data_IF_765501252540
#
_entry.id   IF_765501252540
#
_cell.length_a   1.000
_cell.length_b   1.000
_cell.length_c   1.000
_cell.angle_alpha   90.00
_cell.angle_beta   90.00
_cell.angle_gamma   90.00
#
_symmetry.space_group_name_H-M   'P 1'
#
loop_
_entity.id
_entity.type
_entity.pdbx_description
1 polymer ?
#
# COMPACT_ATOMS: atom_id res chain seq x y z
N UNK A 1 0.95 24.32 16.95
CA UNK A 1 1.23 24.49 15.43
C UNK A 1 2.28 23.14 15.05
N UNK A 2 1.60 22.45 14.01
CA UNK A 2 2.20 21.02 13.44
C UNK A 2 3.80 21.07 13.27
N UNK A 3 4.28 20.51 13.70
CA UNK A 3 6.04 20.58 13.60
C UNK A 3 6.35 19.67 12.11
N UNK A 4 5.93 19.04 11.69
CA UNK A 4 5.44 18.42 10.22
C UNK A 4 5.46 19.45 8.67
N UNK A 5 6.86 19.51 8.39
CA UNK A 5 6.90 20.09 7.02
C UNK A 5 5.77 19.57 5.83
N UNK A 6 5.35 18.21 5.73
CA UNK A 6 4.65 17.70 4.79
C UNK A 6 4.04 16.27 5.85
N UNK A 7 2.71 16.22 4.85
CA UNK A 7 2.28 14.52 5.28
C UNK A 7 1.26 15.02 6.40
N UNK A 8 0.23 16.08 6.89
CA UNK A 8 -0.65 16.21 7.55
C UNK A 8 -1.46 15.37 6.79
N UNK A 9 -1.94 15.81 5.61
CA UNK A 9 -3.14 14.95 4.72
C UNK A 9 -2.91 13.11 5.46
N UNK A 10 -1.95 12.89 5.24
CA UNK A 10 -1.75 11.20 5.47
C UNK A 10 -2.30 10.77 6.50
N UNK A 11 -1.79 11.59 7.44
CA UNK A 11 -1.94 11.38 9.22
C UNK A 11 -3.74 11.55 9.51
N UNK A 12 -4.22 13.08 9.07
CA UNK A 12 -5.40 12.81 8.70
C UNK A 12 -6.46 12.01 8.24
N UNK A 13 -5.89 11.45 7.18
CA UNK A 13 -7.27 10.69 6.21
C UNK A 13 -6.96 8.86 7.04
N UNK A 14 -6.02 8.59 7.51
CA UNK A 14 -5.92 7.51 8.18
C UNK A 14 -6.36 7.35 9.42
N UNK A 15 -6.58 8.76 10.38
CA UNK A 15 -7.56 8.64 11.70
C UNK A 15 -8.59 8.91 10.96
N UNK A 16 -9.70 9.75 10.14
CA UNK A 16 -10.92 9.23 9.66
C UNK A 16 -11.81 8.66 8.83
N UNK A 17 -10.35 7.44 7.83
CA UNK A 17 -10.78 6.03 7.54
C UNK A 17 -11.16 5.13 8.54
N UNK A 18 -10.54 5.21 9.68
CA UNK A 18 -10.96 4.17 10.72
C UNK A 18 -12.06 4.32 11.35
N UNK A 19 -12.72 5.47 11.60
CA UNK A 19 -13.98 5.93 11.72
C UNK A 19 -14.80 5.33 11.24
N UNK A 20 -15.17 4.90 10.24
CA UNK A 20 -16.19 4.96 9.07
C UNK A 20 -16.90 6.04 8.30
N UNK A 21 -17.88 5.76 7.92
CA UNK A 21 -18.91 7.44 7.57
C UNK A 21 -18.27 8.24 6.28
N UNK A 22 -17.51 7.54 5.64
CA UNK A 22 -17.02 8.43 4.77
C UNK A 22 -17.64 7.69 3.16
N UNK A 23 -17.67 8.47 2.13
CA UNK A 23 -17.95 7.99 1.14
C UNK A 23 -17.09 8.91 -0.56
N UNK A 24 -17.25 7.88 -1.51
CA UNK A 24 -16.61 9.04 -2.74
C UNK A 24 -17.68 9.93 -3.43
N UNK A 25 -17.05 11.01 -3.94
CA UNK A 25 -17.47 11.98 -4.65
C UNK A 25 -17.74 11.84 -6.10
N UNK A 26 -18.02 10.92 -6.53
CA UNK A 26 -17.98 10.44 -8.01
C UNK A 26 -18.54 11.26 -9.25
N UNK A 27 -19.41 12.28 -8.54
CA UNK A 27 -20.27 13.24 -9.65
C UNK A 27 -19.31 14.43 -9.90
N UNK A 28 -18.39 15.10 -8.86
CA UNK A 28 -17.82 15.89 -9.34
C UNK A 28 -16.28 15.88 -9.65
N UNK A 29 -15.99 16.40 -11.18
CA UNK A 29 -14.47 16.37 -11.26
C UNK A 29 -13.24 17.75 -10.66
N UNK A 30 -12.33 17.80 -10.28
CA UNK A 30 -11.38 18.94 -9.59
C UNK A 30 -10.38 18.60 -10.95
N UNK A 31 -10.13 19.77 -11.26
CA UNK A 31 -8.54 19.25 -12.43
C UNK A 31 -7.44 20.43 -11.66
N UNK A 32 -6.96 19.82 -10.93
CA UNK A 32 -5.57 21.16 -10.14
C UNK A 32 -4.84 21.24 -11.22
N UNK A 33 -4.56 22.21 -11.51
CA UNK A 33 -2.98 22.91 -12.09
C UNK A 33 -1.93 22.28 -11.54
N UNK A 34 -1.25 21.30 -12.90
CA UNK A 34 0.08 21.24 -12.59
C UNK A 34 1.00 22.27 -12.50
N UNK A 35 2.24 22.30 -10.81
CA UNK A 35 2.63 23.08 -10.74
C UNK A 35 4.11 22.42 -10.39
N UNK A 36 5.00 22.15 -10.44
CA UNK A 36 6.29 22.36 -9.29
C UNK A 36 6.01 23.24 -8.12
N UNK A 37 6.90 22.62 -7.10
CA UNK A 37 6.34 22.87 -5.40
C UNK A 37 8.05 22.68 -4.41
N UNK A 38 8.25 23.68 -4.28
CA UNK A 38 9.34 23.19 -3.22
C UNK A 38 8.68 23.71 -1.65
N UNK A 39 7.51 24.24 -1.28
CA UNK A 39 6.89 24.55 -0.45
C UNK A 39 6.83 23.21 0.81
N UNK A 40 7.02 21.71 0.42
CA UNK A 40 6.97 20.94 1.25
C UNK A 40 8.13 19.65 0.66
N UNK A 41 9.13 18.89 1.03
CA UNK A 41 10.22 18.31 1.13
C UNK A 41 10.00 17.14 0.03
N UNK A 42 8.36 16.70 0.54
CA UNK A 42 8.15 15.30 -0.91
C UNK A 42 6.44 15.89 -1.07
N UNK A 43 6.28 14.84 -2.05
CA UNK A 43 4.68 15.58 -2.79
C UNK A 43 4.86 15.91 -4.39
N UNK A 44 3.50 15.64 -4.71
CA UNK A 44 3.52 15.59 -6.14
C UNK A 44 4.58 16.49 -7.16
N UNK A 45 4.60 17.94 -6.65
CA UNK A 45 5.07 18.79 -7.17
C UNK A 45 6.87 18.63 -6.79
N UNK A 46 7.01 18.30 -5.94
CA UNK A 46 8.39 17.55 -5.62
C UNK A 46 9.40 16.89 -6.00
N UNK A 47 8.39 15.80 -6.35
CA UNK A 47 8.54 14.49 -7.42
C UNK A 47 8.92 14.81 -8.65
N UNK A 48 7.91 15.65 -8.90
CA UNK A 48 7.82 16.44 -10.47
C UNK A 48 9.28 17.08 -10.75
N UNK A 49 9.56 18.23 -9.84
CA UNK A 49 10.70 18.93 -9.63
C UNK A 49 12.12 18.01 -10.05
N UNK A 50 12.22 16.72 -9.50
CA UNK A 50 13.37 15.82 -9.00
C UNK A 50 13.43 15.28 -10.40
N UNK A 51 12.42 15.28 -10.93
CA UNK A 51 12.39 14.36 -12.28
C UNK A 51 12.98 14.91 -12.96
N UNK A 52 12.21 16.14 -13.72
CA UNK A 52 13.09 17.23 -14.62
C UNK A 52 14.01 17.19 -14.42
N UNK A 53 14.67 17.45 -13.50
CA UNK A 53 16.19 18.14 -13.26
C UNK A 53 17.05 17.12 -13.53
N UNK A 54 16.70 15.46 -13.27
CA UNK A 54 17.64 14.64 -13.46
C UNK A 54 16.92 13.62 -14.76
N UNK A 55 16.02 14.20 -15.44
CA UNK A 55 15.98 12.95 -16.81
C UNK A 55 15.22 11.81 -16.53
N UNK A 56 15.13 11.72 -15.37
CA UNK A 56 14.52 10.33 -14.71
C UNK A 56 13.38 9.56 -15.52
N UNK A 57 13.42 8.22 -15.34
CA UNK A 57 11.54 7.55 -15.57
C UNK A 57 11.41 7.72 -14.55
N UNK A 58 9.81 7.68 -14.79
CA UNK A 58 8.92 7.29 -13.55
C UNK A 58 8.61 6.28 -12.85
N UNK A 59 9.81 5.75 -12.12
CA UNK A 59 9.73 4.13 -10.95
C UNK A 59 8.57 4.52 -9.97
N UNK A 60 7.88 2.82 -9.83
CA UNK A 60 7.05 2.93 -8.92
C UNK A 60 7.58 1.49 -8.08
N UNK A 61 6.70 1.15 -7.05
CA UNK A 61 6.84 -0.12 -6.51
C UNK A 61 6.81 -1.38 -7.33
N UNK A 62 7.19 -2.31 -7.50
CA UNK A 62 6.99 -3.81 -7.70
C UNK A 62 5.57 -4.22 -7.75
N UNK A 63 5.25 -4.62 -8.87
CA UNK A 63 3.64 -5.50 -8.18
C UNK A 63 3.30 -6.69 -7.24
N UNK A 64 4.95 -7.09 -7.37
CA UNK A 64 5.14 -8.67 -6.89
C UNK A 64 4.90 -8.34 -5.28
N UNK A 65 5.16 -7.23 -5.00
CA UNK A 65 5.43 -6.45 -3.51
C UNK A 65 3.98 -6.58 -2.95
N UNK A 66 2.82 -6.05 -4.04
CA UNK A 66 1.34 -6.08 -3.62
C UNK A 66 0.66 -7.43 -3.55
N UNK A 67 1.12 -8.24 -4.67
CA UNK A 67 0.56 -9.92 -4.52
C UNK A 67 1.24 -10.54 -2.70
N UNK A 68 2.46 -10.44 -2.39
CA UNK A 68 3.09 -10.85 -1.49
C UNK A 68 1.77 -10.10 -0.15
N UNK A 69 1.32 -8.65 0.09
CA UNK A 69 0.37 -8.27 0.79
C UNK A 69 -0.55 -9.01 0.77
N UNK A 70 -1.12 -9.60 -0.62
CA UNK A 70 -2.39 -10.22 -0.89
C UNK A 70 -2.48 -11.42 -0.09
N UNK A 71 -1.43 -11.79 -0.16
CA UNK A 71 -1.13 -13.48 0.19
C UNK A 71 -1.18 -13.30 2.20
N UNK A 72 -0.41 -12.17 2.27
CA UNK A 72 -0.54 -11.98 3.82
C UNK A 72 -1.81 -11.37 4.25
N UNK A 73 -2.54 -10.80 3.82
CA UNK A 73 -3.90 -10.28 4.23
C UNK A 73 -4.69 -11.47 4.37
N UNK A 74 -4.85 -12.21 3.64
CA UNK A 74 -5.66 -13.46 3.50
C UNK A 74 -5.07 -14.77 4.90
N UNK A 75 -3.88 -14.62 5.37
CA UNK A 75 -3.72 -15.46 6.47
C UNK A 75 -3.69 -14.84 7.46
N UNK A 76 -4.61 -13.48 7.61
CA UNK A 76 -4.88 -12.68 8.94
C UNK A 76 -5.18 -13.26 9.91
N UNK A 77 -6.69 -14.03 9.66
CA UNK A 77 -7.71 -14.83 10.44
C UNK A 77 -6.50 -16.24 11.30
N UNK A 78 -5.41 -16.53 10.60
CA UNK A 78 -4.88 -17.50 10.57
C UNK A 78 -3.72 -16.95 12.27
N UNK A 79 -3.59 -15.55 12.34
CA UNK A 79 -2.93 -15.76 13.52
C UNK A 79 -3.62 -15.18 15.19
N UNK A 80 -4.43 -16.10 14.69
CA UNK A 80 -5.28 -15.77 16.07
C UNK A 80 -4.78 -17.08 16.87
N UNK A 81 -4.96 -16.87 17.85
CA UNK A 81 -4.50 -17.81 19.29
C UNK A 81 -3.39 -17.89 19.23
N UNK A 82 -2.40 -17.92 18.54
CA UNK A 82 -0.87 -17.94 18.82
C UNK A 82 -0.14 -17.35 20.01
N UNK A 83 0.10 -17.45 20.40
CA UNK A 83 0.85 -17.07 21.78
C UNK A 83 2.21 -17.94 22.43
N UNK A 84 2.25 -18.73 21.73
CA UNK A 84 3.81 -19.23 21.44
C UNK A 84 4.80 -18.87 20.48
N UNK A 85 6.15 -18.68 20.37
CA UNK A 85 6.98 -18.62 19.36
C UNK A 85 7.32 -19.61 18.24
N UNK A 86 6.90 -20.76 18.74
CA UNK A 86 7.37 -22.15 17.65
C UNK A 86 5.79 -21.83 16.48
N UNK A 87 4.80 -21.60 17.14
CA UNK A 87 3.25 -21.57 16.04
C UNK A 87 3.22 -19.82 15.45
N UNK A 88 4.27 -19.26 16.28
CA UNK A 88 4.23 -17.90 15.14
C UNK A 88 5.54 -18.14 14.18
N UNK A 89 6.52 -18.48 14.32
CA UNK A 89 7.38 -19.41 13.63
C UNK A 89 6.58 -20.28 12.03
N UNK A 90 6.00 -20.93 12.46
CA UNK A 90 5.41 -21.99 11.63
C UNK A 90 3.66 -20.95 10.96
N UNK A 91 3.41 -19.92 11.21
CA UNK A 91 2.43 -19.26 10.53
C UNK A 91 3.37 -18.46 9.49
N UNK A 92 4.89 -18.12 10.00
CA UNK A 92 5.42 -17.64 8.94
C UNK A 92 6.01 -18.18 7.86
N UNK A 93 5.86 -19.34 7.99
CA UNK A 93 6.19 -20.16 6.73
C UNK A 93 5.14 -20.18 5.72
N UNK A 94 3.64 -19.66 6.25
CA UNK A 94 2.75 -19.73 5.22
C UNK A 94 2.50 -18.48 4.54
N UNK A 95 2.95 -17.39 5.12
CA UNK A 95 3.13 -15.76 4.46
C UNK A 95 4.19 -15.72 3.58
N UNK A 96 4.62 -14.62 3.02
CA UNK A 96 5.79 -15.11 1.39
C UNK A 96 6.82 -14.29 2.29
N UNK A 97 8.29 -14.42 1.82
CA UNK A 97 9.04 -14.35 2.60
C UNK A 97 9.61 -12.68 2.91
N UNK A 98 9.18 -11.81 2.26
CA UNK A 98 9.33 -10.81 2.17
C UNK A 98 8.08 -10.14 3.55
N UNK A 99 7.30 -10.76 3.74
CA UNK A 99 6.01 -10.51 4.47
C UNK A 99 6.93 -10.75 6.06
N UNK A 100 7.05 -12.09 5.97
CA UNK A 100 7.63 -12.87 6.98
C UNK A 100 9.23 -11.69 8.21
N UNK A 101 10.18 -11.47 6.61
CA UNK A 101 10.83 -10.69 7.06
C UNK A 101 10.81 -9.57 7.94
N UNK A 102 9.52 -8.62 6.97
CA UNK A 102 9.16 -7.49 7.34
C UNK A 102 8.72 -7.76 8.94
N UNK A 103 7.44 -8.67 9.41
CA UNK A 103 7.32 -9.12 10.79
C UNK A 103 7.92 -9.20 12.20
N UNK A 104 9.08 -9.98 11.21
CA UNK A 104 10.74 -9.94 12.00
C UNK A 104 10.84 -8.87 12.50
N UNK A 105 11.61 -8.07 11.45
CA UNK A 105 11.92 -6.57 11.51
C UNK A 105 11.15 -5.77 12.58
N UNK A 106 9.93 -5.85 12.31
CA UNK A 106 8.84 -5.02 13.38
C UNK A 106 8.33 -5.60 14.43
N UNK A 107 9.11 -6.79 15.04
CA UNK A 107 8.63 -7.73 16.32
C UNK A 107 7.56 -7.58 16.76
N UNK A 108 6.78 -8.10 15.85
CA UNK A 108 5.41 -7.99 15.29
C UNK A 108 4.80 -9.11 16.59
N UNK A 109 5.31 -10.10 16.59
CA UNK A 109 5.03 -11.16 17.74
C UNK A 109 4.36 -10.24 19.00
N UNK A 110 5.27 -9.90 19.63
CA UNK A 110 4.86 -8.96 20.95
C UNK A 110 3.58 -7.75 20.88
N UNK A 111 3.37 -7.94 19.61
CA UNK A 111 2.10 -6.70 19.57
C UNK A 111 1.26 -8.04 18.90
N UNK A 112 1.29 -8.74 18.48
CA UNK A 112 0.15 -10.24 17.94
C UNK A 112 -0.19 -10.48 19.52
N UNK A 113 0.76 -10.73 20.71
CA UNK A 113 0.24 -11.57 21.61
C UNK A 113 -0.72 -10.08 22.63
N UNK A 114 0.01 -9.14 22.54
CA UNK A 114 -1.29 -8.28 22.76
C UNK A 114 -2.76 -8.08 21.70
N UNK A 115 -2.88 -8.37 20.77
CA UNK A 115 -4.23 -8.33 20.04
C UNK A 115 -4.62 -9.37 21.01
N UNK A 116 -3.98 -10.87 20.49
CA UNK A 116 -4.64 -11.93 20.84
C UNK A 116 -5.62 -11.68 22.74
N UNK A 117 -4.41 -11.48 23.54
CA UNK A 117 -5.11 -10.91 24.83
C UNK A 117 -6.20 -9.86 25.04
N UNK A 118 -6.33 -9.07 24.08
CA UNK A 118 -7.33 -8.21 24.19
C UNK A 118 -8.72 -8.08 23.39
N UNK A 119 -8.62 -9.38 22.52
CA UNK A 119 -9.60 -9.86 21.78
C UNK A 119 -10.60 -10.90 22.01
N UNK A 120 -11.70 -11.11 22.31
CA UNK A 120 -12.52 -12.13 22.33
C UNK A 120 -13.38 -12.78 21.12
N UNK A 121 -13.36 -12.29 20.09
CA UNK A 121 -14.41 -12.50 19.02
C UNK A 121 -13.04 -12.52 17.69
N UNK A 122 -12.98 -13.46 16.41
CA UNK A 122 -12.09 -13.44 15.46
C UNK A 122 -12.23 -12.22 14.89
N UNK A 123 -13.93 -10.95 14.78
CA UNK A 123 -13.98 -10.08 14.07
C UNK A 123 -13.43 -8.88 15.01
N UNK A 124 -13.21 -8.85 16.24
CA UNK A 124 -12.43 -7.63 17.38
C UNK A 124 -11.01 -8.19 16.86
N UNK A 125 -10.62 -9.29 16.72
CA UNK A 125 -9.35 -9.68 16.69
C UNK A 125 -8.38 -9.32 15.00
N UNK A 126 -9.36 -9.70 13.80
CA UNK A 126 -9.18 -8.64 12.58
C UNK A 126 -9.11 -7.43 12.71
N UNK A 127 -10.05 -6.90 13.09
CA UNK A 127 -10.25 -5.35 13.35
C UNK A 127 -8.96 -4.72 13.99
N UNK A 128 -8.13 -5.19 15.18
CA UNK A 128 -7.51 -4.85 15.65
C UNK A 128 -6.19 -5.05 15.09
N UNK A 129 -5.76 -6.11 14.60
CA UNK A 129 -4.79 -6.66 13.77
C UNK A 129 -5.33 -5.30 12.71
N UNK A 130 -5.96 -4.95 11.49
CA UNK A 130 -5.89 -3.55 10.83
C UNK A 130 -5.48 -2.31 11.45
N UNK A 131 -5.74 -2.19 12.33
CA UNK A 131 -5.38 -1.11 13.33
C UNK A 131 -3.51 -1.16 13.60
N UNK A 132 -3.34 -2.24 13.81
CA UNK A 132 -1.78 -2.34 13.82
C UNK A 132 -1.43 -2.77 12.78
N UNK A 133 -1.42 -2.97 11.48
CA UNK A 133 -1.41 -3.26 10.23
C UNK A 133 -2.03 -2.34 8.87
N UNK A 134 -2.06 -0.47 9.90
CA UNK A 134 -2.62 -0.02 9.03
C UNK A 134 -1.84 0.33 7.64
N UNK A 135 -2.50 1.29 7.20
CA UNK A 135 -2.47 2.14 5.72
C UNK A 135 -0.60 3.05 5.89
N UNK A 136 -0.02 3.08 7.19
CA UNK A 136 1.01 3.64 7.53
C UNK A 136 2.06 2.17 7.00
N UNK A 137 1.67 1.27 7.86
CA UNK A 137 2.89 -0.51 7.97
C UNK A 137 2.72 -0.37 5.89
N UNK A 138 1.39 -0.85 5.84
CA UNK A 138 1.61 -0.85 4.62
C UNK A 138 2.59 -0.28 3.20
N UNK A 139 2.95 1.20 3.79
CA UNK A 139 4.18 2.09 3.23
C UNK A 139 5.26 1.73 3.62
N UNK A 140 4.99 1.71 4.77
CA UNK A 140 6.51 0.81 5.51
C UNK A 140 6.89 -0.42 5.23
N UNK A 141 6.03 -1.64 4.62
CA UNK A 141 6.44 -2.71 3.80
C UNK A 141 6.97 -2.52 2.22
N UNK A 142 6.00 -1.47 1.98
CA UNK A 142 6.33 -1.37 0.91
C UNK A 142 7.52 -0.62 0.67
N UNK A 143 8.03 0.04 1.19
CA UNK A 143 9.88 0.48 0.90
C UNK A 143 10.66 -0.27 1.58
N UNK A 144 10.23 -1.48 2.55
CA UNK A 144 11.33 -2.39 2.85
C UNK A 144 11.31 -3.78 2.11
N UNK A 145 10.10 -4.11 1.58
CA UNK A 145 10.21 -4.75 0.62
C UNK A 145 11.18 -4.20 -0.74
N UNK A 146 11.16 -2.99 -1.02
CA UNK A 146 11.77 -2.62 -2.48
C UNK A 146 13.24 -2.05 -2.11
N UNK A 147 13.67 -2.00 -0.63
CA UNK A 147 15.25 -2.37 -0.62
C UNK A 147 15.93 -3.16 -0.33
N UNK A 148 15.39 -4.86 -0.21
CA UNK A 148 15.85 -5.73 0.26
C UNK A 148 15.63 -7.00 -0.75
N UNK A 149 14.14 -6.63 -1.38
CA UNK A 149 13.43 -8.12 -2.44
C UNK A 149 13.22 -7.83 -3.79
N UNK A 150 12.69 -6.31 -4.15
CA UNK A 150 12.14 -6.05 -4.92
C UNK A 150 13.08 -4.85 -5.57
N UNK A 151 13.24 -4.88 -6.57
CA UNK A 151 13.68 -3.21 -7.33
C UNK A 151 12.52 -2.81 -7.72
N UNK A 152 12.84 -1.39 -7.76
CA UNK A 152 11.42 -0.57 -8.75
C UNK A 152 11.37 -0.74 -9.67
N UNK A 153 10.01 -0.73 -10.45
CA UNK A 153 10.47 -0.85 -11.79
C UNK A 153 9.35 0.54 -12.64
N UNK A 154 9.79 0.66 -13.57
CA UNK A 154 8.79 1.48 -14.95
C UNK A 154 7.20 1.46 -14.50
N UNK A 155 6.68 2.55 -14.14
CA UNK A 155 5.41 2.79 -13.81
C UNK A 155 4.64 1.97 -14.81
N UNK A 156 4.98 2.14 -16.26
CA UNK A 156 3.98 1.39 -17.65
C UNK A 156 3.82 -0.09 -17.25
N UNK A 157 5.56 -0.58 -16.86
CA UNK A 157 5.21 -1.99 -16.55
C UNK A 157 4.64 -2.59 -15.65
N UNK A 158 4.31 -2.15 -14.06
CA UNK A 158 3.97 -2.39 -13.33
C UNK A 158 2.55 -2.29 -13.43
N UNK A 159 1.88 -1.28 -14.21
CA UNK A 159 0.98 -1.05 -14.80
C UNK A 159 0.01 -1.84 -15.60
N UNK A 160 0.92 -2.10 -16.64
CA UNK A 160 0.68 -3.65 -17.47
C UNK A 160 0.10 -4.91 -16.92
N UNK A 161 1.36 -5.26 -15.83
CA UNK A 161 1.27 -6.18 -14.65
C UNK A 161 -0.14 -6.43 -14.01
N UNK A 162 -0.49 -5.19 -13.73
CA UNK A 162 -2.01 -5.05 -13.17
C UNK A 162 -3.10 -5.06 -14.38
N UNK A 163 -2.88 -4.88 -15.42
CA UNK A 163 -4.22 -5.14 -16.30
C UNK A 163 -4.13 -6.46 -16.42
N UNK A 164 -3.21 -7.09 -16.80
CA UNK A 164 -3.27 -8.47 -17.11
C UNK A 164 -3.63 -9.22 -16.26
N UNK A 165 -3.44 -9.01 -14.92
CA UNK A 165 -3.68 -10.26 -13.77
C UNK A 165 -4.73 -10.19 -13.28
N UNK A 166 -5.58 -8.48 -13.45
CA UNK A 166 -6.66 -8.41 -12.85
C UNK A 166 -7.93 -7.86 -13.14
N UNK A 167 -7.94 -6.99 -14.54
CA UNK A 167 -8.56 -6.37 -15.27
C UNK A 167 -8.91 -7.44 -16.47
N UNK A 168 -7.87 -8.78 -16.79
CA UNK A 168 -8.13 -9.99 -18.22
C UNK A 168 -8.77 -8.83 -18.89
N UNK A 169 -8.21 -7.22 -19.79
CA UNK A 169 -7.80 -7.37 -21.11
C UNK A 169 -6.57 -7.52 -21.46
N UNK A 170 -6.36 -8.66 -22.66
CA UNK A 170 -5.23 -8.50 -23.36
C UNK A 170 -5.17 -7.77 -24.48
N UNK A 171 -5.13 -5.91 -23.99
CA UNK A 171 -5.21 -5.15 -24.45
C UNK A 171 -3.86 -4.81 -24.75
N UNK A 172 -2.87 -5.35 -25.81
CA UNK A 172 -1.23 -4.64 -26.07
C UNK A 172 -1.58 -2.98 -26.21
N UNK A 173 -0.98 -2.36 -25.39
CA UNK A 173 -0.93 -1.04 -24.90
C UNK A 173 0.15 -0.10 -25.40
N UNK A 174 0.24 0.59 -26.73
CA UNK A 174 1.68 1.03 -27.14
C UNK A 174 2.34 1.92 -26.69
N UNK A 175 1.62 2.55 -25.67
CA UNK A 175 2.34 3.65 -24.97
C UNK A 175 1.66 3.82 -23.75
N UNK A 176 2.47 5.13 -22.97
CA UNK A 176 2.08 5.59 -21.59
C UNK A 176 0.70 6.11 -21.51
N UNK A 177 0.47 7.07 -22.67
CA UNK A 177 -0.90 7.90 -22.42
C UNK A 177 -2.24 7.14 -22.96
N UNK A 178 -1.95 5.78 -23.70
CA UNK A 178 -2.94 4.45 -23.90
C UNK A 178 -3.26 4.26 -22.93
N UNK A 179 -2.05 3.93 -22.37
CA UNK A 179 -2.19 3.12 -20.42
C UNK A 179 -3.44 4.15 -19.54
N UNK A 180 -2.44 5.39 -19.85
CA UNK A 180 -3.67 6.39 -18.58
C UNK A 180 -4.90 6.24 -19.08
N UNK A 181 -5.16 6.57 -20.69
CA UNK A 181 -6.39 6.72 -20.91
C UNK A 181 -7.41 5.49 -20.90
N UNK A 182 -6.87 4.32 -20.84
CA UNK A 182 -6.96 3.06 -20.33
C UNK A 182 -7.55 2.96 -18.80
N UNK A 183 -6.88 3.04 -18.17
CA UNK A 183 -7.08 3.21 -16.63
C UNK A 183 -8.55 4.15 -15.95
N UNK A 184 -8.26 5.56 -17.05
CA UNK A 184 -9.66 6.06 -16.82
C UNK A 184 -10.83 5.49 -17.34
N UNK A 185 -10.68 4.84 -18.44
CA UNK A 185 -12.44 4.12 -18.64
C UNK A 185 -12.66 3.36 -17.67
N UNK A 186 -11.74 2.45 -17.02
CA UNK A 186 -11.90 1.41 -16.32
C UNK A 186 -12.40 2.36 -14.75
N UNK A 187 -12.10 3.64 -13.92
CA UNK A 187 -11.63 4.14 -13.31
C UNK A 187 -13.94 4.87 -13.42
N UNK A 188 -14.44 5.68 -14.55
CA UNK A 188 -15.52 5.35 -14.85
C UNK A 188 -16.25 4.87 -14.74
N UNK A 189 -16.26 3.54 -14.94
CA UNK A 189 -17.10 2.66 -14.89
C UNK A 189 -16.96 1.37 -13.78
N UNK A 190 -16.29 1.81 -12.99
CA UNK A 190 -16.22 0.99 -11.39
C UNK A 190 -17.60 2.16 -10.99
N UNK A 191 -19.00 1.35 -10.74
CA UNK A 191 -19.94 2.04 -9.62
C UNK A 191 -19.68 0.55 -9.10
#
# INVERSE_FOLDING_TARGET
>A
MNRKRAGEDFYFLQKIIALGNFGELNTTKVIPSPRFSARVPFGTGASLRKREENNEEIKTYNFSAFEDLKIFLKEIPNFRNIDDRKDFDRILLKVPKTIAQFLRVKNFYLSLKKINKNTKTDESFVKRFHAWFNSFRVLKFLNFAHEFFYQKINVSISAEILLKKYIDEKKEVKNMKELLVFFRKIEKNRK
#
